data_IF_569599808641
#
_entry.id   IF_569599808641
#
_cell.length_a   1.000
_cell.length_b   1.000
_cell.length_c   1.000
_cell.angle_alpha   90.00
_cell.angle_beta   90.00
_cell.angle_gamma   90.00
#
_symmetry.space_group_name_H-M   'P 1'
#
loop_
_entity.id
_entity.type
_entity.pdbx_description
1 polymer ?
#
# COMPACT_ATOMS: atom_id res chain seq x y z
N UNK A 1 -27.13 45.09 -60.40
CA UNK A 1 -26.27 44.23 -60.10
C UNK A 1 -24.82 44.93 -59.48
N UNK A 2 -24.50 45.03 -58.37
CA UNK A 2 -24.26 45.72 -57.64
C UNK A 2 -22.39 45.03 -58.17
N UNK A 3 -21.25 45.48 -58.34
CA UNK A 3 -20.19 44.97 -58.90
C UNK A 3 -19.93 44.31 -57.56
N UNK A 4 -19.79 44.64 -56.29
CA UNK A 4 -18.99 44.41 -55.26
C UNK A 4 -19.70 43.45 -54.69
N UNK A 5 -20.40 42.58 -54.86
CA UNK A 5 -21.10 41.32 -54.23
C UNK A 5 -20.48 40.25 -55.18
N UNK A 6 -19.47 39.42 -54.94
CA UNK A 6 -19.35 37.58 -55.08
C UNK A 6 -20.06 36.92 -53.90
N UNK A 7 -20.60 35.77 -54.34
CA UNK A 7 -21.35 35.55 -52.89
C UNK A 7 -22.02 36.23 -51.96
N UNK A 8 -22.69 37.58 -51.72
CA UNK A 8 -23.13 37.87 -50.96
C UNK A 8 -22.70 38.49 -49.57
N UNK A 9 -21.62 38.98 -49.41
CA UNK A 9 -20.78 39.69 -48.41
C UNK A 9 -20.26 40.91 -49.50
N UNK A 10 -20.16 41.95 -48.88
CA UNK A 10 -19.96 43.72 -48.69
C UNK A 10 -18.30 43.75 -48.46
N UNK A 11 -17.36 43.97 -49.29
CA UNK A 11 -15.74 44.03 -48.70
C UNK A 11 -14.89 45.27 -47.72
N UNK A 12 -15.96 46.27 -47.60
CA UNK A 12 -15.62 47.02 -46.66
C UNK A 12 -16.07 47.02 -45.16
N UNK A 13 -15.24 46.57 -44.46
CA UNK A 13 -14.63 46.46 -43.42
C UNK A 13 -14.53 45.14 -42.56
N UNK A 14 -15.10 43.86 -43.17
CA UNK A 14 -14.80 42.59 -42.59
C UNK A 14 -13.39 41.70 -42.45
N UNK A 15 -12.99 41.86 -41.14
CA UNK A 15 -11.87 41.62 -40.21
C UNK A 15 -12.32 40.50 -39.80
N UNK A 16 -12.25 39.08 -40.13
CA UNK A 16 -11.97 38.02 -39.10
C UNK A 16 -10.66 37.18 -39.08
N UNK A 17 -10.74 37.25 -37.55
CA UNK A 17 -9.69 36.06 -37.26
C UNK A 17 -9.89 35.06 -36.56
N UNK A 18 -9.78 33.76 -36.51
CA UNK A 18 -10.03 32.93 -36.03
C UNK A 18 -8.60 32.09 -35.19
N UNK A 19 -8.43 32.21 -33.83
CA UNK A 19 -7.29 31.86 -33.28
C UNK A 19 -7.65 30.29 -32.69
N UNK A 20 -7.20 29.62 -33.25
CA UNK A 20 -7.36 28.40 -33.20
C UNK A 20 -6.00 28.09 -32.06
N UNK A 21 -7.33 27.62 -31.03
CA UNK A 21 -6.77 27.51 -29.44
C UNK A 21 -5.54 26.12 -29.79
N UNK A 22 -4.28 26.72 -28.87
CA UNK A 22 -3.20 25.89 -28.93
C UNK A 22 -3.73 23.75 -28.81
N UNK A 23 -3.09 23.66 -29.51
CA UNK A 23 -3.52 22.17 -29.74
C UNK A 23 -2.68 21.27 -28.37
N UNK A 24 -3.27 21.30 -27.47
CA UNK A 24 -2.42 20.35 -26.19
C UNK A 24 -2.25 19.15 -26.62
N UNK A 25 -1.04 18.77 -26.45
CA UNK A 25 -0.41 17.36 -26.64
C UNK A 25 0.10 16.72 -25.42
N UNK A 26 -0.73 15.81 -25.03
CA UNK A 26 -0.50 14.84 -23.71
C UNK A 26 0.18 13.81 -24.04
N UNK A 27 1.60 13.46 -23.05
CA UNK A 27 2.45 12.86 -23.41
C UNK A 27 2.68 12.28 -21.71
N UNK A 28 1.80 10.67 -22.25
CA UNK A 28 1.65 10.04 -20.60
C UNK A 28 3.44 9.12 -20.51
N UNK A 29 4.29 9.36 -19.40
CA UNK A 29 5.07 8.36 -19.28
C UNK A 29 4.69 7.71 -17.93
N UNK A 30 5.54 6.61 -17.76
CA UNK A 30 5.33 5.39 -17.10
C UNK A 30 6.82 5.17 -16.33
N UNK A 31 7.13 5.68 -14.73
CA UNK A 31 8.12 4.96 -14.56
C UNK A 31 8.05 4.27 -13.26
N UNK A 32 8.95 2.91 -13.03
CA UNK A 32 9.38 2.53 -12.57
C UNK A 32 10.09 2.70 -11.52
N UNK A 33 10.13 2.37 -9.98
CA UNK A 33 10.88 3.13 -9.00
C UNK A 33 11.74 1.48 -8.61
N UNK A 34 12.98 2.13 -8.84
CA UNK A 34 14.28 0.41 -7.81
C UNK A 34 13.82 0.28 -6.85
N UNK A 35 13.50 1.93 -6.07
CA UNK A 35 13.32 1.58 -4.59
C UNK A 35 12.11 2.18 -4.09
N UNK A 36 11.41 1.79 -2.83
CA UNK A 36 10.12 2.51 -2.49
C UNK A 36 10.37 3.70 -1.50
N UNK A 37 10.28 4.82 -1.97
CA UNK A 37 10.47 6.08 -1.80
C UNK A 37 9.78 7.62 -2.37
N UNK A 38 9.66 8.25 -1.79
CA UNK A 38 9.32 9.96 -2.43
C UNK A 38 10.43 10.25 -3.31
N UNK A 39 10.15 11.13 -4.21
CA UNK A 39 11.40 11.52 -4.79
C UNK A 39 10.99 13.15 -4.41
N UNK A 40 11.91 13.85 -4.86
CA UNK A 40 11.88 15.50 -4.00
C UNK A 40 11.95 16.23 -5.55
N UNK A 41 12.36 15.77 -6.32
CA UNK A 41 12.54 16.47 -7.79
C UNK A 41 12.43 15.00 -8.95
N UNK A 42 11.77 15.78 -10.08
CA UNK A 42 11.49 14.98 -11.21
C UNK A 42 13.05 14.68 -11.98
N UNK A 43 13.72 15.84 -12.32
CA UNK A 43 15.06 16.24 -12.70
C UNK A 43 16.17 16.96 -11.26
N UNK A 44 17.38 16.15 -11.79
CA UNK A 44 18.16 17.10 -11.03
C UNK A 44 18.79 18.69 -11.40
N UNK A 45 18.71 19.26 -9.96
CA UNK A 45 19.01 20.57 -9.82
C UNK A 45 17.04 21.48 -10.01
N UNK A 46 16.36 21.04 -9.98
CA UNK A 46 15.05 21.38 -9.89
C UNK A 46 14.90 21.99 -8.12
N UNK A 47 13.59 22.53 -7.90
CA UNK A 47 13.01 22.97 -6.35
C UNK A 47 12.56 21.64 -6.11
N UNK A 48 12.88 21.47 -5.01
CA UNK A 48 12.58 20.21 -4.01
C UNK A 48 11.48 20.33 -3.63
N UNK A 49 10.47 19.26 -4.05
CA UNK A 49 9.14 19.61 -3.06
C UNK A 49 9.57 19.22 -1.23
N UNK A 50 8.90 19.38 -0.36
CA UNK A 50 9.19 19.08 1.11
C UNK A 50 8.06 17.87 1.25
N UNK A 51 9.09 16.56 1.19
CA UNK A 51 8.53 15.00 1.47
C UNK A 51 8.08 15.02 3.25
N UNK A 52 8.00 16.10 4.16
CA UNK A 52 7.53 15.85 5.31
C UNK A 52 6.17 16.38 5.29
N UNK A 53 5.81 16.89 3.92
CA UNK A 53 4.18 17.50 3.93
C UNK A 53 3.52 16.31 3.33
N UNK A 54 3.73 15.43 2.45
CA UNK A 54 3.22 14.21 1.98
C UNK A 54 2.31 13.53 3.07
N UNK A 55 1.31 13.38 3.07
CA UNK A 55 0.39 12.25 3.38
C UNK A 55 0.62 11.34 2.75
N UNK A 56 1.31 10.11 3.65
CA UNK A 56 1.85 8.36 3.18
C UNK A 56 0.42 7.28 3.09
N UNK A 57 -0.14 8.61 4.21
CA UNK A 57 -1.88 7.46 4.18
C UNK A 57 -2.62 6.72 2.93
N UNK A 58 -2.74 5.79 3.12
CA UNK A 58 -3.54 5.42 1.89
C UNK A 58 -4.78 4.31 2.93
N UNK A 59 -5.94 4.60 2.03
CA UNK A 59 -7.42 4.09 2.63
C UNK A 59 -6.72 2.15 2.88
N UNK A 60 -7.79 1.67 4.08
CA UNK A 60 -7.10 0.42 4.14
C UNK A 60 -7.85 -0.48 2.74
N UNK A 61 -8.97 -0.40 2.38
CA UNK A 61 -9.70 -1.12 1.35
C UNK A 61 -8.41 -0.71 -0.65
N UNK A 62 -7.40 0.17 -0.70
CA UNK A 62 -6.73 0.38 -1.63
C UNK A 62 -5.33 -0.56 -1.43
N UNK A 63 -5.53 -1.31 -0.23
CA UNK A 63 -4.31 -1.96 0.44
C UNK A 63 -4.67 -3.23 -0.84
N UNK A 64 -3.33 -3.91 -0.75
CA UNK A 64 -3.30 -5.75 -1.57
C UNK A 64 -4.11 -6.53 -0.12
N UNK A 65 -4.18 -7.68 -0.63
CA UNK A 65 -4.84 -8.35 -0.07
C UNK A 65 -3.94 -9.47 0.82
N UNK A 66 -2.59 -9.09 0.74
CA UNK A 66 -1.46 -9.93 1.86
C UNK A 66 -1.54 -8.88 2.72
N UNK A 67 -1.47 -7.64 2.08
CA UNK A 67 -1.04 -5.72 3.44
C UNK A 67 -2.31 -6.35 4.35
N UNK A 68 -3.10 -6.07 3.69
CA UNK A 68 -4.66 -5.86 4.54
C UNK A 68 -4.79 -7.71 5.22
N UNK A 69 -4.46 -8.42 5.00
CA UNK A 69 -4.42 -9.79 5.96
C UNK A 69 -2.97 -9.57 6.66
N UNK A 70 -1.82 -9.33 7.04
CA UNK A 70 -1.13 -8.78 7.52
C UNK A 70 -1.62 -7.65 8.95
N UNK A 71 -2.56 -7.03 8.54
CA UNK A 71 -2.82 -5.94 9.50
C UNK A 71 -3.95 -6.25 10.32
N UNK A 72 -4.96 -7.38 9.90
CA UNK A 72 -6.17 -7.79 10.72
C UNK A 72 -5.21 -9.17 11.60
N UNK A 73 -4.12 -9.60 10.98
CA UNK A 73 -3.29 -10.12 12.30
C UNK A 73 -2.94 -9.85 13.14
N UNK A 74 -2.31 -8.37 12.71
CA UNK A 74 -1.46 -8.23 14.05
C UNK A 74 -2.85 -6.79 14.90
N UNK A 75 -3.47 -6.90 14.47
CA UNK A 75 -4.83 -6.29 15.19
C UNK A 75 -5.22 -7.48 15.98
N UNK A 76 -5.79 -8.80 15.37
CA UNK A 76 -5.82 -9.58 16.30
C UNK A 76 -4.79 -10.31 17.41
N UNK A 77 -3.77 -10.04 17.12
CA UNK A 77 -2.73 -10.37 17.94
C UNK A 77 -2.39 -9.44 19.46
N UNK A 78 -2.42 -8.11 18.78
CA UNK A 78 -2.40 -7.05 19.82
C UNK A 78 -3.80 -6.98 20.76
N UNK A 79 -5.07 -7.81 20.06
CA UNK A 79 -6.51 -7.96 21.49
C UNK A 79 -5.78 -9.11 22.39
N UNK A 80 -5.07 -10.22 21.59
CA UNK A 80 -5.12 -11.16 22.07
C UNK A 80 -4.38 -10.81 23.48
N UNK A 81 -3.07 -10.15 23.10
CA UNK A 81 -1.94 -9.60 24.36
C UNK A 81 -2.71 -8.81 25.14
N UNK A 82 -3.21 -8.14 24.60
CA UNK A 82 -3.84 -6.86 25.94
C UNK A 82 -5.19 -8.21 26.73
N UNK A 83 -5.49 -9.12 26.04
CA UNK A 83 -6.16 -10.09 27.06
C UNK A 83 -5.51 -10.50 27.83
N UNK A 84 -3.78 -11.13 27.80
CA UNK A 84 -2.69 -11.86 28.35
C UNK A 84 -3.55 -13.25 28.01
N UNK A 85 -3.68 -13.37 26.38
CA UNK A 85 -3.65 -14.35 26.06
C UNK A 85 -2.64 -14.73 24.90
N UNK A 86 -2.37 -16.01 24.43
CA UNK A 86 -0.72 -16.11 23.87
C UNK A 86 -1.54 -15.41 22.20
N UNK A 87 -0.75 -15.08 21.18
CA UNK A 87 -1.17 -14.97 20.25
C UNK A 87 -1.20 -16.03 19.24
N UNK A 88 -1.81 -15.84 18.06
CA UNK A 88 -2.01 -16.91 17.03
C UNK A 88 -0.47 -17.93 16.81
N UNK A 89 0.52 -17.20 16.82
CA UNK A 89 1.92 -18.07 16.42
C UNK A 89 1.99 -18.91 17.66
N UNK A 90 2.05 -18.55 18.77
CA UNK A 90 2.13 -18.75 20.40
C UNK A 90 1.22 -19.83 20.57
N UNK A 91 -0.46 -20.04 20.27
CA UNK A 91 -1.19 -20.51 20.73
C UNK A 91 -0.90 -21.89 19.68
N UNK A 92 -0.69 -21.56 18.11
CA UNK A 92 0.09 -23.19 17.62
C UNK A 92 1.12 -23.40 17.79
N UNK A 93 2.27 -22.39 18.12
CA UNK A 93 3.24 -23.73 19.03
C UNK A 93 2.72 -24.97 20.33
N UNK A 94 1.87 -23.77 20.74
CA UNK A 94 1.13 -24.29 22.32
C UNK A 94 0.60 -25.85 21.99
N UNK A 95 -0.22 -25.79 20.60
CA UNK A 95 -0.72 -26.61 20.37
C UNK A 95 -0.01 -27.63 19.39
N UNK A 96 0.78 -27.23 19.06
CA UNK A 96 2.23 -28.58 17.73
C UNK A 96 2.52 -29.17 19.19
N UNK A 97 3.05 -28.57 20.31
CA UNK A 97 3.50 -29.05 21.54
C UNK A 97 3.09 -29.86 22.21
N UNK A 98 1.86 -30.05 22.46
CA UNK A 98 1.01 -30.79 22.90
C UNK A 98 0.42 -31.64 22.00
N UNK A 99 0.76 -31.93 20.56
CA UNK A 99 0.36 -33.08 19.96
C UNK A 99 1.75 -33.94 19.92
N UNK A 100 2.51 -33.30 20.21
CA UNK A 100 3.98 -33.75 20.14
C UNK A 100 4.14 -34.35 21.49
N UNK A 101 3.75 -34.02 22.40
CA UNK A 101 4.20 -34.51 23.90
C UNK A 101 2.91 -35.76 24.15
N UNK A 102 1.75 -36.15 23.35
CA UNK A 102 1.30 -36.90 23.57
C UNK A 102 1.19 -38.57 22.68
N UNK A 103 2.46 -38.13 21.85
CA UNK A 103 2.77 -39.18 20.92
C UNK A 103 3.37 -40.47 21.12
N UNK A 104 3.57 -41.42 20.28
CA UNK A 104 3.59 -42.82 20.73
C UNK A 104 5.59 -42.53 20.72
N UNK A 105 6.17 -43.52 21.59
CA UNK A 105 7.37 -43.18 21.97
C UNK A 105 7.79 -41.63 22.62
N UNK A 106 7.01 -40.54 22.80
CA UNK A 106 7.56 -39.57 23.67
C UNK A 106 7.77 -39.89 25.08
N UNK A 107 8.48 -38.81 25.63
CA UNK A 107 9.24 -39.47 27.18
C UNK A 107 8.04 -39.20 28.13
N UNK A 108 7.05 -38.34 27.81
CA UNK A 108 6.58 -37.18 28.22
C UNK A 108 4.83 -37.95 28.04
N UNK A 109 4.74 -38.84 27.39
CA UNK A 109 3.38 -39.39 27.13
C UNK A 109 2.26 -39.67 28.53
N UNK A 110 1.36 -39.47 28.84
CA UNK A 110 1.03 -39.88 30.08
C UNK A 110 0.84 -38.86 31.11
N UNK A 111 2.18 -37.80 30.98
CA UNK A 111 2.01 -36.90 31.98
C UNK A 111 0.88 -35.79 31.71
N UNK A 112 0.37 -35.33 32.58
CA UNK A 112 -0.32 -33.83 31.98
C UNK A 112 0.41 -32.81 31.45
N UNK A 113 0.24 -31.97 30.16
CA UNK A 113 1.08 -31.09 29.83
C UNK A 113 1.19 -29.86 30.43
N UNK A 114 2.48 -29.45 30.83
CA UNK A 114 2.74 -28.75 31.47
C UNK A 114 2.99 -27.05 30.81
N UNK A 115 2.58 -26.20 30.84
CA UNK A 115 2.78 -25.11 29.65
C UNK A 115 4.23 -24.35 30.35
N UNK A 116 4.45 -24.58 31.37
CA UNK A 116 4.96 -24.11 32.54
C UNK A 116 6.96 -24.57 31.63
N UNK A 117 6.56 -26.06 31.92
CA UNK A 117 8.17 -26.72 31.35
C UNK A 117 8.40 -26.01 30.43
N UNK A 118 7.48 -25.38 29.21
CA UNK A 118 8.03 -25.14 28.38
C UNK A 118 8.77 -23.11 27.90
N UNK A 119 9.45 -23.11 27.82
CA UNK A 119 10.07 -21.30 27.49
C UNK A 119 9.43 -20.91 25.84
N UNK A 120 8.63 -19.89 26.30
CA UNK A 120 8.08 -19.65 24.75
C UNK A 120 8.49 -18.51 24.58
N UNK A 121 9.49 -17.65 25.45
CA UNK A 121 10.28 -16.46 25.48
C UNK A 121 10.58 -15.98 24.06
N UNK A 122 11.79 -17.28 24.02
CA UNK A 122 12.32 -17.12 22.58
C UNK A 122 11.92 -16.64 21.25
N UNK A 123 10.43 -17.00 21.29
CA UNK A 123 9.76 -16.74 19.87
C UNK A 123 9.48 -14.77 19.79
N UNK A 124 9.43 -14.34 20.83
CA UNK A 124 9.20 -13.03 21.03
C UNK A 124 10.42 -12.15 20.12
N UNK A 125 12.02 -12.31 19.64
CA UNK A 125 12.80 -11.85 19.80
C UNK A 125 13.42 -12.04 18.06
N UNK A 126 12.50 -12.84 17.17
CA UNK A 126 12.85 -11.91 15.52
C UNK A 126 12.22 -11.00 15.14
N UNK A 127 12.76 -9.82 15.24
CA UNK A 127 12.62 -8.56 14.59
C UNK A 127 13.00 -8.82 13.21
#
# INVERSE_FOLDING_TARGET
>A
MDPDSYNGACYEGYSWAQTIRDTDIHIKICLQKIRERWWDSFFIGEPKINLRAIDPSIPYEDLDQESQAKIKELMYNEHLKRLGKPTIQQSKIQDMLKDAWDRDGSPFKGQPFDPSAVDLSAVNGST
#
